data_IF_297059874024
#
_entry.id   IF_297059874024
#
_cell.length_a   1.000
_cell.length_b   1.000
_cell.length_c   1.000
_cell.angle_alpha   90.00
_cell.angle_beta   90.00
_cell.angle_gamma   90.00
#
_symmetry.space_group_name_H-M   'P 1'
#
loop_
_entity.id
_entity.type
_entity.pdbx_description
1 polymer ?
#
# COMPACT_ATOMS: atom_id res chain seq x y z
N UNK A 1 52.26 -29.04 -7.57
CA UNK A 1 50.95 -28.48 -6.99
C UNK A 1 50.10 -29.74 -6.41
N UNK A 2 50.76 -29.79 -5.09
CA UNK A 2 50.20 -30.86 -4.35
C UNK A 2 49.78 -30.73 -2.90
N UNK A 3 50.68 -29.70 -2.14
CA UNK A 3 50.61 -28.99 -0.83
C UNK A 3 49.03 -28.32 -0.69
N UNK A 4 48.19 -27.90 -1.37
CA UNK A 4 47.09 -27.12 -1.39
C UNK A 4 45.60 -28.08 -1.10
N UNK A 5 45.92 -29.92 -1.48
CA UNK A 5 44.89 -30.34 -1.65
C UNK A 5 44.55 -30.97 -0.05
N UNK A 6 46.00 -31.43 0.35
CA UNK A 6 46.19 -31.55 2.09
C UNK A 6 45.60 -30.88 2.94
N UNK A 7 45.04 -29.50 3.09
CA UNK A 7 44.68 -28.44 3.95
C UNK A 7 43.06 -29.09 3.89
N UNK A 8 42.22 -29.00 2.93
CA UNK A 8 40.94 -29.53 2.45
C UNK A 8 40.80 -30.44 3.35
N UNK A 9 41.07 -31.61 3.29
CA UNK A 9 40.54 -32.88 3.73
C UNK A 9 40.94 -33.08 5.32
N UNK A 10 42.18 -32.40 5.69
CA UNK A 10 42.18 -31.91 7.54
C UNK A 10 41.16 -31.65 7.44
N UNK A 11 40.18 -30.51 7.13
CA UNK A 11 39.21 -29.57 7.80
C UNK A 11 37.91 -30.51 7.54
N UNK A 12 37.95 -31.00 6.63
CA UNK A 12 36.98 -31.76 5.94
C UNK A 12 36.93 -32.97 7.29
N UNK A 13 37.95 -33.73 7.54
CA UNK A 13 38.08 -34.68 8.60
C UNK A 13 37.93 -34.23 10.13
N UNK A 14 38.41 -32.96 10.28
CA UNK A 14 37.61 -32.64 11.73
C UNK A 14 36.91 -32.15 11.44
N UNK A 15 35.91 -31.76 10.64
CA UNK A 15 34.34 -31.41 10.54
C UNK A 15 33.32 -32.61 10.51
N UNK A 16 34.28 -34.32 10.78
CA UNK A 16 33.53 -35.66 10.34
C UNK A 16 32.90 -35.80 12.00
N UNK A 17 32.59 -35.00 12.89
CA UNK A 17 32.36 -35.02 14.46
C UNK A 17 30.86 -35.05 13.90
N UNK A 18 30.69 -36.62 14.35
CA UNK A 18 29.12 -36.60 14.29
C UNK A 18 28.32 -36.06 15.46
N UNK A 19 27.63 -34.77 14.85
CA UNK A 19 26.96 -33.71 15.92
C UNK A 19 26.16 -34.23 16.20
N UNK A 20 26.13 -34.25 17.78
CA UNK A 20 24.75 -34.98 18.11
C UNK A 20 23.76 -34.27 17.85
N UNK A 21 22.97 -35.17 17.88
CA UNK A 21 20.84 -34.14 17.60
C UNK A 21 20.62 -33.35 18.68
N UNK A 22 21.13 -33.25 19.45
CA UNK A 22 21.18 -32.27 20.77
C UNK A 22 21.24 -30.89 20.25
N UNK A 23 22.95 -31.18 20.00
CA UNK A 23 23.58 -30.13 19.68
C UNK A 23 23.20 -29.38 18.39
N UNK A 24 23.08 -30.04 17.37
CA UNK A 24 22.57 -29.28 16.40
C UNK A 24 21.11 -28.70 16.44
N UNK A 25 20.22 -29.24 17.62
CA UNK A 25 19.15 -28.07 17.90
C UNK A 25 19.49 -26.77 18.19
N UNK A 26 20.59 -27.09 19.55
CA UNK A 26 21.35 -26.04 20.27
C UNK A 26 21.56 -24.97 18.74
N UNK A 27 22.07 -25.40 18.00
CA UNK A 27 22.89 -24.68 17.09
C UNK A 27 22.05 -23.59 16.77
N UNK A 28 20.82 -24.88 16.04
CA UNK A 28 19.28 -24.02 15.58
C UNK A 28 19.05 -22.83 16.11
N UNK A 29 18.82 -23.26 17.58
CA UNK A 29 17.88 -22.69 18.31
C UNK A 29 18.88 -20.82 18.64
N UNK A 30 20.10 -21.09 18.98
CA UNK A 30 20.61 -19.86 19.12
C UNK A 30 21.19 -19.14 17.89
N UNK A 31 21.01 -20.28 16.97
CA UNK A 31 21.16 -19.13 15.65
C UNK A 31 19.76 -18.34 15.53
N UNK A 32 18.92 -18.81 15.80
CA UNK A 32 17.54 -18.09 15.64
C UNK A 32 17.33 -16.90 16.63
N UNK A 33 18.00 -17.71 17.60
CA UNK A 33 17.40 -16.16 19.00
C UNK A 33 18.55 -14.94 18.36
N UNK A 34 19.55 -15.42 17.94
CA UNK A 34 20.45 -14.01 17.18
C UNK A 34 19.68 -13.61 16.72
N UNK A 35 19.16 -14.02 15.29
CA UNK A 35 18.09 -13.26 14.36
C UNK A 35 17.28 -12.87 14.51
N UNK A 36 16.56 -13.25 15.53
CA UNK A 36 15.22 -12.24 16.17
C UNK A 36 15.83 -11.57 16.85
N UNK A 37 16.70 -11.62 17.51
CA UNK A 37 17.38 -9.99 18.75
C UNK A 37 17.62 -8.53 17.79
N UNK A 38 18.38 -9.21 16.33
CA UNK A 38 18.63 -8.88 15.34
C UNK A 38 17.11 -7.89 14.89
N UNK A 39 16.53 -8.92 14.41
CA UNK A 39 14.67 -8.51 13.91
C UNK A 39 14.14 -7.25 14.64
N UNK A 40 14.31 -7.65 16.38
CA UNK A 40 13.41 -6.53 17.37
C UNK A 40 14.13 -5.74 17.10
N UNK A 41 15.43 -5.27 17.45
CA UNK A 41 16.30 -4.05 17.22
C UNK A 41 15.92 -3.43 15.87
N UNK A 42 15.62 -3.57 14.76
CA UNK A 42 15.25 -3.38 13.49
C UNK A 42 14.14 -3.03 13.47
N UNK A 43 13.18 -3.77 14.21
CA UNK A 43 12.05 -3.39 13.85
C UNK A 43 11.53 -1.90 14.84
N UNK A 44 11.99 -2.17 15.88
CA UNK A 44 12.03 -0.51 16.78
C UNK A 44 12.49 0.11 16.18
N UNK A 45 13.41 -0.03 15.63
CA UNK A 45 14.29 1.13 15.00
C UNK A 45 13.56 1.87 13.86
N UNK A 46 12.78 1.01 13.16
CA UNK A 46 11.79 1.46 12.24
C UNK A 46 10.74 2.14 13.28
N UNK A 47 10.03 1.26 13.94
CA UNK A 47 9.01 1.57 15.01
C UNK A 47 9.33 3.64 15.62
N UNK A 48 10.66 3.87 15.42
CA UNK A 48 11.03 4.52 15.80
C UNK A 48 10.77 5.87 14.89
N UNK A 49 10.84 5.53 13.40
CA UNK A 49 10.81 6.68 12.87
C UNK A 49 9.51 6.97 12.76
N UNK A 50 8.94 7.91 13.22
CA UNK A 50 7.77 8.88 13.32
C UNK A 50 7.72 9.42 12.06
N UNK A 51 7.84 8.72 10.78
CA UNK A 51 7.59 9.40 9.66
C UNK A 51 5.95 9.58 9.60
N UNK A 52 5.52 10.87 10.24
CA UNK A 52 4.16 11.40 10.02
C UNK A 52 3.86 11.62 8.20
N UNK A 53 3.10 10.69 7.20
CA UNK A 53 2.80 10.79 6.19
C UNK A 53 2.47 12.32 5.84
N UNK A 54 2.97 13.03 5.60
CA UNK A 54 3.24 14.36 5.41
C UNK A 54 2.57 14.77 3.71
N UNK A 55 2.24 14.99 3.16
CA UNK A 55 1.01 15.17 1.89
C UNK A 55 0.49 16.41 1.79
N UNK A 56 1.38 17.49 1.89
CA UNK A 56 0.65 19.29 2.42
C UNK A 56 -0.44 19.20 0.99
N UNK A 57 -0.27 19.10 -0.17
CA UNK A 57 -1.59 19.24 -1.01
C UNK A 57 -2.65 18.30 -0.49
N UNK A 58 -2.95 17.29 -0.07
CA UNK A 58 -3.58 16.18 0.51
C UNK A 58 -4.33 17.33 1.92
N UNK A 59 -3.56 17.26 2.54
CA UNK A 59 -4.39 17.73 4.17
C UNK A 59 -4.99 18.90 3.60
N UNK A 60 -4.69 19.90 2.69
CA UNK A 60 -5.16 21.34 2.12
C UNK A 60 -6.76 20.82 1.80
N UNK A 61 -6.51 19.89 0.89
CA UNK A 61 -8.00 19.31 0.11
C UNK A 61 -9.17 19.09 1.01
N UNK A 62 -8.32 18.42 2.72
CA UNK A 62 -9.16 17.62 3.07
C UNK A 62 -9.98 19.12 4.32
N UNK A 63 -8.75 20.10 4.35
CA UNK A 63 -9.32 21.20 5.76
C UNK A 63 -10.54 22.17 4.37
N UNK A 64 -9.88 21.89 3.49
CA UNK A 64 -10.99 22.83 2.54
C UNK A 64 -12.17 22.13 2.15
N UNK A 65 -12.23 20.73 2.07
CA UNK A 65 -13.38 19.78 2.54
C UNK A 65 -14.59 19.99 4.16
N UNK A 66 -13.87 20.03 4.63
CA UNK A 66 -14.35 20.46 5.68
C UNK A 66 -14.60 21.76 6.04
N UNK A 67 -14.32 22.84 5.80
CA UNK A 67 -14.86 24.23 5.80
C UNK A 67 -15.54 24.66 4.56
N UNK A 68 -15.47 23.77 3.65
CA UNK A 68 -16.29 24.61 2.32
C UNK A 68 -17.39 23.52 1.89
N UNK A 69 -18.24 22.51 2.22
CA UNK A 69 -18.90 21.41 1.92
C UNK A 69 -19.87 21.33 3.07
N UNK A 70 -21.13 20.36 2.96
CA UNK A 70 -21.82 20.56 3.81
C UNK A 70 -21.52 18.76 4.45
N UNK A 71 -22.04 18.42 5.26
CA UNK A 71 -21.35 17.48 6.06
C UNK A 71 -22.44 15.99 5.12
N UNK A 72 -23.47 16.51 4.60
CA UNK A 72 -23.43 15.29 3.74
C UNK A 72 -23.55 15.10 2.21
N UNK A 73 -22.67 16.24 2.02
CA UNK A 73 -22.11 16.20 0.31
C UNK A 73 -20.85 15.20 0.39
N UNK A 74 -21.82 14.33 -0.94
CA UNK A 74 -21.10 13.11 -1.24
C UNK A 74 -20.13 13.50 -2.50
N UNK A 75 -18.91 12.62 -2.41
CA UNK A 75 -17.61 12.66 -2.88
C UNK A 75 -17.49 11.31 -4.00
N UNK A 76 -16.49 11.54 -5.03
CA UNK A 76 -16.65 10.61 -6.05
C UNK A 76 -15.02 11.10 -6.24
N UNK A 77 -13.83 9.86 -6.79
CA UNK A 77 -13.06 9.89 -7.45
C UNK A 77 -12.15 9.06 -7.16
N UNK A 78 -10.36 9.32 -7.16
CA UNK A 78 -9.43 8.33 -7.17
C UNK A 78 -10.01 6.92 -5.66
N UNK A 79 -10.20 6.15 -5.65
CA UNK A 79 -10.30 4.89 -4.62
C UNK A 79 -9.31 4.98 -3.36
N UNK A 80 -7.95 5.19 -3.49
CA UNK A 80 -7.41 5.38 -2.53
C UNK A 80 -7.64 6.91 -1.89
N UNK A 81 -7.92 8.02 -2.78
CA UNK A 81 -8.33 9.17 -1.98
C UNK A 81 -9.37 9.55 -1.59
N UNK A 82 -10.52 8.40 -1.58
CA UNK A 82 -12.05 8.35 -0.49
C UNK A 82 -11.77 7.97 0.37
N UNK A 83 -11.21 6.98 0.00
CA UNK A 83 -11.07 6.27 1.50
C UNK A 83 -10.77 6.94 2.65
N UNK A 84 -9.59 8.02 2.33
CA UNK A 84 -9.08 9.34 3.31
C UNK A 84 -9.67 10.05 3.72
N UNK A 85 -11.14 10.95 2.28
CA UNK A 85 -11.70 11.72 2.38
C UNK A 85 -12.68 11.31 3.67
N UNK A 86 -13.38 10.00 3.44
CA UNK A 86 -13.97 9.60 4.27
C UNK A 86 -13.41 9.19 5.90
N UNK A 87 -12.48 9.01 5.83
CA UNK A 87 -11.86 9.32 7.39
C UNK A 87 -11.18 10.45 8.33
N UNK A 88 -10.61 11.03 6.79
CA UNK A 88 -10.42 12.57 7.77
C UNK A 88 -11.59 13.49 7.83
N UNK A 89 -12.75 13.73 6.84
CA UNK A 89 -13.82 14.79 6.67
C UNK A 89 -15.14 14.36 7.25
N UNK A 90 -15.52 12.59 7.42
CA UNK A 90 -16.59 12.04 7.52
C UNK A 90 -17.58 12.48 6.48
N UNK A 91 -17.08 12.98 5.28
CA UNK A 91 -18.00 13.21 3.93
C UNK A 91 -18.51 11.60 3.56
N UNK A 92 -19.80 11.76 3.08
CA UNK A 92 -19.88 10.15 2.52
C UNK A 92 -19.24 9.78 0.89
N UNK A 93 -19.06 9.00 0.63
CA UNK A 93 -17.93 8.93 -0.57
C UNK A 93 -18.85 8.10 -1.63
N UNK A 94 -18.84 7.54 -2.88
CA UNK A 94 -19.51 6.93 -3.79
C UNK A 94 -18.56 5.70 -4.13
N UNK A 95 -17.33 5.65 -3.90
CA UNK A 95 -16.77 4.53 -4.25
C UNK A 95 -15.74 4.77 -3.56
N UNK A 96 -14.85 3.37 -2.88
CA UNK A 96 -13.80 2.89 -1.82
C UNK A 96 -13.49 1.54 -2.46
N UNK A 97 -11.99 1.13 -2.01
CA UNK A 97 -11.40 -0.21 -2.98
C UNK A 97 -12.05 -1.56 -1.92
N UNK A 98 -13.43 -1.63 -2.21
CA UNK A 98 -13.84 -3.24 -2.09
C UNK A 98 -14.05 -3.47 -3.70
N UNK A 99 -13.49 -4.11 -3.40
CA UNK A 99 -12.94 -4.87 -5.00
C UNK A 99 -14.43 -6.21 -5.72
N UNK A 100 -14.43 -6.98 -3.85
CA UNK A 100 -14.79 -8.27 -4.00
C UNK A 100 -16.61 -8.19 -4.12
N UNK A 101 -16.83 -6.85 -3.77
CA UNK A 101 -18.86 -6.95 -4.53
C UNK A 101 -18.69 -6.32 -6.17
N UNK A 102 -19.49 -6.48 -6.52
CA UNK A 102 -19.90 -6.41 -7.93
C UNK A 102 -20.68 -5.19 -8.49
N UNK A 103 -21.51 -4.40 -7.49
CA UNK A 103 -22.45 -3.50 -7.23
C UNK A 103 -21.39 -2.12 -6.94
N UNK A 104 -20.45 -2.24 -6.50
CA UNK A 104 -19.14 -1.03 -5.92
C UNK A 104 -18.28 -1.26 -7.03
N UNK A 105 -17.67 -2.57 -7.53
CA UNK A 105 -17.02 -2.50 -9.07
C UNK A 105 -17.53 -1.81 -10.60
N UNK A 106 -19.59 -2.06 -10.71
CA UNK A 106 -19.98 -1.41 -11.72
C UNK A 106 -19.71 0.28 -11.41
N UNK A 107 -20.02 0.53 -9.95
CA UNK A 107 -20.02 2.00 -9.34
C UNK A 107 -19.25 2.83 -9.83
N UNK A 108 -17.75 2.13 -9.67
CA UNK A 108 -16.81 2.62 -9.53
C UNK A 108 -16.26 2.37 -10.65
N UNK A 109 -16.59 1.66 -11.98
CA UNK A 109 -16.72 2.10 -13.32
C UNK A 109 -17.33 3.16 -13.96
N UNK A 110 -18.50 3.66 -13.50
CA UNK A 110 -18.55 4.85 -14.01
C UNK A 110 -18.38 5.88 -13.20
N UNK A 111 -17.62 5.90 -12.23
CA UNK A 111 -17.05 7.37 -11.57
C UNK A 111 -15.67 7.45 -12.37
N UNK A 112 -15.20 6.61 -12.45
CA UNK A 112 -13.93 6.76 -13.38
C UNK A 112 -14.20 6.64 -15.04
N UNK A 113 -15.24 6.84 -15.31
CA UNK A 113 -15.75 6.99 -17.05
C UNK A 113 -15.43 7.77 -17.48
N UNK A 114 -14.93 9.56 -16.36
CA UNK A 114 -14.32 10.15 -16.64
C UNK A 114 -13.21 10.50 -17.10
N UNK A 115 -12.17 9.46 -16.94
CA UNK A 115 -11.10 9.23 -17.79
C UNK A 115 -11.44 8.60 -19.25
N UNK A 116 -12.48 8.26 -19.56
CA UNK A 116 -12.74 7.75 -20.86
C UNK A 116 -13.12 8.40 -21.98
N UNK A 117 -13.23 7.99 -23.20
CA UNK A 117 -13.85 8.81 -24.38
C UNK A 117 -15.25 9.32 -24.07
N UNK A 118 -15.83 8.74 -23.57
CA UNK A 118 -17.13 9.28 -23.39
C UNK A 118 -17.44 10.21 -23.11
N UNK A 119 -18.62 10.91 -23.83
CA UNK A 119 -19.23 12.35 -24.10
C UNK A 119 -19.24 12.77 -22.41
N UNK A 120 -18.94 14.15 -22.10
CA UNK A 120 -18.75 14.76 -21.07
C UNK A 120 -20.21 14.73 -20.13
N UNK A 121 -21.67 14.92 -21.04
CA UNK A 121 -22.47 14.60 -21.02
C UNK A 121 -23.22 14.04 -20.02
N UNK A 122 -22.84 12.70 -20.56
CA UNK A 122 -23.32 11.26 -20.37
C UNK A 122 -22.56 10.89 -18.89
N UNK A 123 -21.11 11.34 -18.62
CA UNK A 123 -20.30 11.07 -17.94
C UNK A 123 -21.20 11.76 -16.35
N UNK A 124 -21.24 13.36 -16.96
CA UNK A 124 -22.13 14.28 -15.71
C UNK A 124 -22.93 13.34 -15.42
N UNK A 125 -24.19 13.14 -16.28
CA UNK A 125 -25.75 12.27 -15.66
C UNK A 125 -25.26 11.15 -14.99
N UNK A 126 -24.87 10.33 -14.90
CA UNK A 126 -24.07 9.07 -14.44
C UNK A 126 -23.63 9.56 -13.14
N UNK A 127 -22.48 10.52 -12.80
CA UNK A 127 -22.59 11.00 -11.64
C UNK A 127 -23.54 11.48 -10.37
N UNK A 128 -24.30 12.56 -11.54
CA UNK A 128 -25.66 12.85 -11.00
C UNK A 128 -26.46 11.93 -10.21
N UNK A 129 -27.05 10.96 -11.11
CA UNK A 129 -27.84 9.90 -11.11
C UNK A 129 -27.23 8.94 -9.66
N UNK A 130 -25.66 8.88 -9.51
CA UNK A 130 -25.29 8.38 -8.20
C UNK A 130 -25.31 9.40 -7.02
N UNK A 131 -25.60 10.43 -7.10
CA UNK A 131 -25.84 11.92 -6.10
C UNK A 131 -24.47 12.30 -5.62
N UNK A 132 -23.79 12.28 -6.50
CA UNK A 132 -22.47 12.69 -6.36
C UNK A 132 -22.41 14.14 -6.80
N UNK A 133 -22.26 14.69 -5.31
CA UNK A 133 -22.15 16.81 -5.52
C UNK A 133 -20.75 17.08 -5.51
N UNK A 134 -19.70 16.58 -5.53
CA UNK A 134 -18.17 16.58 -6.23
C UNK A 134 -17.09 15.57 -6.79
N UNK A 135 -16.46 15.63 -7.63
CA UNK A 135 -15.69 14.72 -8.28
C UNK A 135 -14.33 15.40 -7.44
N UNK A 136 -13.73 14.58 -6.98
CA UNK A 136 -11.70 14.75 -6.98
C UNK A 136 -11.33 14.42 -7.77
N UNK A 137 -10.48 15.54 -8.85
CA UNK A 137 -10.12 15.37 -9.56
C UNK A 137 -8.50 15.22 -9.55
N UNK A 138 -7.26 13.96 -10.20
CA UNK A 138 -6.18 14.36 -10.04
C UNK A 138 -5.60 14.32 -11.03
N UNK A 139 -5.08 15.68 -11.95
CA UNK A 139 -4.56 15.50 -12.97
C UNK A 139 -3.58 14.70 -13.74
N UNK A 140 -2.74 13.72 -12.87
CA UNK A 140 -1.82 13.17 -13.63
C UNK A 140 -2.37 12.02 -13.85
N UNK A 141 -3.74 11.90 -13.64
CA UNK A 141 -4.32 10.36 -14.34
C UNK A 141 -4.45 10.60 -15.66
N UNK A 142 -4.77 12.19 -15.93
CA UNK A 142 -4.88 12.43 -17.55
C UNK A 142 -3.86 12.29 -18.39
N UNK A 143 -3.28 11.37 -18.02
CA UNK A 143 -1.51 11.35 -19.36
C UNK A 143 -1.76 10.62 -20.29
N UNK A 144 -1.73 11.10 -21.50
CA UNK A 144 -1.79 10.44 -22.87
C UNK A 144 -0.67 9.00 -22.33
N UNK A 145 -1.30 7.70 -22.74
CA UNK A 145 -0.65 6.35 -22.55
C UNK A 145 0.75 6.51 -23.32
N UNK A 146 1.87 6.61 -23.12
CA UNK A 146 2.75 6.61 -24.03
C UNK A 146 3.01 5.50 -24.74
N UNK A 147 2.71 6.08 -26.24
CA UNK A 147 2.84 5.21 -27.36
C UNK A 147 3.81 4.24 -27.24
N UNK A 148 3.61 2.80 -27.26
CA UNK A 148 4.54 1.83 -27.73
C UNK A 148 5.30 1.59 -28.81
#
# INVERSE_FOLDING_TARGET
MAGLIMRLKFVVHAIQFKIPAFVHRILIVTLIAVMAYQGVLNIRKQQEIRGEYSNPAQEALFDWIQHNTKPDSVFAGPMALMANVKLSTGRPIVNHPHYEDADLRARTLQVYSIFSRKPLKAVHQALKKMGVNYYVYHPSWCVAHPAK
#
